data_IF_880538233864
#
_entry.id   IF_880538233864
#
_cell.length_a   1.000
_cell.length_b   1.000
_cell.length_c   1.000
_cell.angle_alpha   90.00
_cell.angle_beta   90.00
_cell.angle_gamma   90.00
#
_symmetry.space_group_name_H-M   'P 1'
#
loop_
_entity.id
_entity.type
_entity.pdbx_description
1 polymer ?
#
# COMPACT_ATOMS: atom_id res chain seq x y z
N UNK A 1 -4.81 -15.35 25.35
CA UNK A 1 -5.42 -15.25 24.11
C UNK A 1 -5.24 -14.21 23.71
N UNK A 2 -5.51 -13.15 23.79
CA UNK A 2 -5.50 -11.56 23.74
C UNK A 2 -3.80 -11.27 23.26
N UNK A 3 -3.14 -11.41 24.05
CA UNK A 3 -2.13 -10.92 24.05
C UNK A 3 -0.42 -11.43 23.09
N UNK A 4 -1.52 -12.67 22.63
CA UNK A 4 -0.65 -13.36 21.42
C UNK A 4 -1.29 -13.02 20.68
N UNK A 5 -2.42 -13.15 19.73
CA UNK A 5 -2.71 -12.03 18.90
C UNK A 5 -2.62 -10.80 18.76
N UNK A 6 -2.40 -9.87 19.87
CA UNK A 6 -1.60 -8.48 19.61
C UNK A 6 -0.24 -8.44 18.99
N UNK A 7 0.65 -9.58 19.85
CA UNK A 7 1.91 -9.62 19.24
C UNK A 7 2.12 -10.16 17.72
N UNK A 8 0.89 -11.19 17.34
CA UNK A 8 1.63 -11.24 15.79
C UNK A 8 0.63 -10.38 14.47
N UNK A 9 0.00 -9.36 15.44
CA UNK A 9 -1.06 -8.40 14.65
C UNK A 9 -0.06 -7.50 13.71
N UNK A 10 1.12 -6.96 14.56
CA UNK A 10 1.82 -6.52 13.87
C UNK A 10 2.67 -6.79 12.49
N UNK A 11 3.38 -8.27 13.02
CA UNK A 11 4.38 -9.03 11.67
C UNK A 11 3.30 -9.29 10.36
N UNK A 12 1.86 -9.62 11.10
CA UNK A 12 1.00 -10.26 9.90
C UNK A 12 0.58 -8.87 9.17
N UNK A 13 0.40 -7.91 9.58
CA UNK A 13 0.08 -6.79 8.78
C UNK A 13 1.15 -6.05 8.07
N UNK A 14 2.39 -6.59 8.47
CA UNK A 14 3.83 -6.41 7.65
C UNK A 14 3.69 -7.06 5.99
N UNK A 15 3.15 -8.41 6.42
CA UNK A 15 2.95 -9.57 5.15
C UNK A 15 1.68 -9.11 4.49
N UNK A 16 0.93 -8.88 4.98
CA UNK A 16 -0.55 -8.41 4.07
C UNK A 16 -0.20 -7.13 4.07
N UNK A 17 0.93 -5.87 3.94
CA UNK A 17 0.91 -4.90 3.19
C UNK A 17 1.61 -5.38 1.93
N UNK A 18 2.64 -6.38 2.14
CA UNK A 18 4.02 -6.80 1.16
C UNK A 18 3.14 -7.30 0.37
N UNK A 19 1.83 -8.28 0.62
CA UNK A 19 1.06 -8.53 -0.40
C UNK A 19 -0.07 -7.55 -1.54
N UNK A 20 -0.09 -6.88 -0.65
CA UNK A 20 -1.14 -5.34 -1.62
C UNK A 20 -0.16 -4.85 -2.51
N UNK A 21 0.75 -4.36 -1.80
CA UNK A 21 1.62 -3.79 -3.10
C UNK A 21 2.07 -4.17 -4.04
N UNK A 22 2.70 -5.31 -3.61
CA UNK A 22 2.88 -6.62 -5.17
C UNK A 22 1.58 -6.60 -6.38
N UNK A 23 0.32 -6.64 -5.53
CA UNK A 23 -0.99 -6.66 -6.56
C UNK A 23 -0.95 -5.05 -6.91
N UNK A 24 -0.99 -4.19 -6.11
CA UNK A 24 -0.69 -2.95 -6.59
C UNK A 24 0.24 -2.41 -8.07
N UNK A 25 1.46 -2.74 -7.59
CA UNK A 25 2.39 -3.31 -8.45
C UNK A 25 2.21 -3.65 -9.85
N UNK A 26 1.64 -5.16 -9.90
CA UNK A 26 1.29 -5.84 -10.81
C UNK A 26 0.50 -5.23 -12.05
N UNK A 27 -0.85 -4.69 -11.01
CA UNK A 27 -2.04 -3.73 -12.10
C UNK A 27 -1.19 -2.63 -12.61
N UNK A 28 -0.68 -2.13 -12.04
CA UNK A 28 -0.17 -0.95 -12.91
C UNK A 28 1.28 -1.31 -13.56
N UNK A 29 1.89 -2.10 -13.62
CA UNK A 29 2.66 -2.89 -14.97
C UNK A 29 1.71 -2.90 -15.82
N UNK A 30 0.79 -3.70 -15.78
CA UNK A 30 -0.50 -4.16 -16.52
C UNK A 30 -0.87 -2.93 -17.36
N UNK A 31 -1.24 -1.90 -16.77
CA UNK A 31 -2.00 -0.40 -17.21
C UNK A 31 -0.88 -0.04 -17.80
N UNK A 32 0.44 0.25 -17.41
CA UNK A 32 1.10 0.72 -18.32
C UNK A 32 1.48 -0.32 -19.40
N UNK A 33 1.55 -1.34 -19.78
CA UNK A 33 1.62 -2.01 -21.05
C UNK A 33 0.45 -2.13 -21.82
N UNK A 34 -0.72 -1.92 -21.13
CA UNK A 34 -2.18 -1.71 -22.20
C UNK A 34 -1.76 -0.64 -23.07
N UNK A 35 -1.42 0.86 -21.96
CA UNK A 35 -1.70 2.08 -22.77
C UNK A 35 -0.12 2.42 -22.89
N UNK A 36 1.09 1.32 -23.23
CA UNK A 36 1.91 1.32 -24.23
C UNK A 36 1.53 0.59 -25.62
N UNK A 37 0.70 -0.44 -25.43
CA UNK A 37 0.16 -1.19 -27.07
C UNK A 37 -1.33 -0.03 -27.67
N UNK A 38 -1.58 0.46 -27.27
CA UNK A 38 -2.63 1.81 -27.69
C UNK A 38 -1.62 2.53 -28.49
N UNK A 39 -0.71 3.50 -27.40
CA UNK A 39 0.09 4.49 -28.34
C UNK A 39 1.09 3.58 -29.42
N UNK A 40 1.60 2.59 -29.68
CA UNK A 40 2.02 2.26 -30.50
C UNK A 40 1.36 1.41 -31.67
N UNK A 41 -0.21 0.95 -31.52
CA UNK A 41 -1.28 1.00 -32.45
C UNK A 41 -1.77 2.15 -32.99
N UNK A 42 -1.82 3.51 -31.98
CA UNK A 42 -2.74 4.54 -32.75
C UNK A 42 -1.57 5.75 -33.66
N UNK A 43 -0.06 5.69 -33.02
CA UNK A 43 0.71 6.35 -33.93
C UNK A 43 1.34 5.62 -35.13
N UNK A 44 0.25 4.58 -36.06
CA UNK A 44 0.35 4.41 -37.21
C UNK A 44 -0.17 5.28 -38.22
N UNK A 45 -1.89 6.01 -37.26
CA UNK A 45 -3.03 6.57 -38.26
C UNK A 45 -3.00 8.15 -37.78
N UNK A 46 -2.35 8.60 -36.80
CA UNK A 46 -2.41 10.02 -36.49
C UNK A 46 -0.78 10.77 -35.80
N UNK A 47 -0.83 11.94 -35.86
CA UNK A 47 -0.14 12.49 -35.21
C UNK A 47 -0.64 12.96 -33.36
N UNK A 48 -0.52 11.87 -32.77
CA UNK A 48 -0.30 11.88 -31.25
C UNK A 48 -0.18 12.98 -30.98
N UNK A 49 -1.68 14.19 -30.39
CA UNK A 49 -1.30 15.00 -29.42
C UNK A 49 -1.48 14.54 -27.76
N UNK A 50 -0.44 14.83 -27.07
CA UNK A 50 -0.15 13.48 -26.23
C UNK A 50 -1.04 13.20 -25.24
N UNK A 51 -0.93 12.05 -24.31
CA UNK A 51 -1.46 12.08 -23.33
C UNK A 51 -0.91 12.28 -21.90
N UNK A 52 -0.87 13.17 -21.69
CA UNK A 52 0.04 14.04 -20.75
C UNK A 52 -1.07 13.39 -19.25
N UNK A 53 -2.26 13.36 -19.43
CA UNK A 53 -3.59 13.51 -18.18
C UNK A 53 -3.44 12.48 -17.57
N UNK A 54 -2.39 10.78 -18.77
CA UNK A 54 -2.67 9.55 -18.23
C UNK A 54 -1.37 9.50 -17.72
N UNK A 55 -0.21 10.07 -18.75
CA UNK A 55 1.47 10.02 -18.13
C UNK A 55 0.91 10.53 -16.57
N UNK A 56 0.68 11.39 -15.85
CA UNK A 56 0.56 12.10 -14.71
C UNK A 56 0.11 11.43 -13.54
N UNK A 57 -1.14 10.88 -14.02
CA UNK A 57 -2.14 9.82 -13.51
C UNK A 57 -1.03 8.68 -12.78
N UNK A 58 -0.62 8.33 -14.31
CA UNK A 58 0.65 7.39 -13.56
C UNK A 58 1.55 7.39 -12.53
N UNK A 59 2.59 8.65 -13.32
CA UNK A 59 3.52 8.54 -12.77
C UNK A 59 2.91 8.66 -11.04
N UNK A 60 1.74 9.42 -10.48
CA UNK A 60 1.34 9.83 -9.23
C UNK A 60 1.35 8.40 -8.34
N UNK A 61 0.10 7.34 -9.75
CA UNK A 61 0.32 5.70 -9.24
C UNK A 61 1.57 5.17 -9.06
N UNK A 62 2.53 5.27 -9.58
CA UNK A 62 3.76 4.79 -9.65
C UNK A 62 4.73 5.69 -8.19
N UNK A 63 4.37 6.57 -7.88
CA UNK A 63 4.92 7.25 -6.64
C UNK A 63 3.89 6.53 -5.47
N UNK A 64 2.94 6.68 -5.42
CA UNK A 64 1.99 5.94 -4.48
C UNK A 64 2.33 4.54 -4.23
N UNK A 65 2.70 3.43 -5.21
CA UNK A 65 2.87 2.57 -5.14
C UNK A 65 4.64 1.71 -4.57
N UNK A 66 5.26 2.75 -4.86
CA UNK A 66 6.77 3.25 -4.64
C UNK A 66 6.90 3.46 -2.87
N UNK A 67 6.22 4.20 -2.63
CA UNK A 67 6.37 5.05 -1.10
C UNK A 67 5.55 3.85 -0.20
N UNK A 68 4.54 3.12 -0.80
CA UNK A 68 3.48 1.79 -0.23
C UNK A 68 5.19 0.30 0.21
N UNK A 69 5.65 0.51 -1.40
CA UNK A 69 7.07 -0.89 -0.94
C UNK A 69 8.29 -0.29 0.15
N UNK A 70 8.17 0.88 0.01
CA UNK A 70 9.23 1.24 1.06
C UNK A 70 8.54 0.98 2.55
N UNK A 71 7.31 1.54 2.86
CA UNK A 71 6.87 1.36 4.06
C UNK A 71 6.57 0.00 4.15
N UNK A 72 6.39 -1.17 3.31
CA UNK A 72 6.11 -2.49 3.70
C UNK A 72 7.34 -3.00 3.80
N UNK A 73 8.39 -2.87 3.15
CA UNK A 73 10.15 -3.33 3.31
C UNK A 73 10.39 -2.58 4.99
N UNK A 74 10.48 -1.57 5.39
CA UNK A 74 10.47 -0.40 6.45
C UNK A 74 9.88 -1.29 7.61
N UNK A 75 8.30 -1.95 7.70
CA UNK A 75 7.87 -2.45 8.47
C UNK A 75 7.87 -4.56 8.59
N UNK A 76 8.62 -4.53 7.68
CA UNK A 76 8.87 -5.90 7.97
C UNK A 76 10.54 -6.04 8.29
N UNK A 77 11.37 -5.32 8.16
CA UNK A 77 12.56 -5.26 8.81
C UNK A 77 12.59 -4.74 10.16
N UNK A 78 11.33 -3.89 10.29
CA UNK A 78 11.19 -3.61 12.49
C UNK A 78 10.85 -4.77 12.90
N UNK A 79 9.99 -5.64 12.30
CA UNK A 79 9.33 -6.94 12.62
C UNK A 79 10.52 -8.11 13.09
N UNK A 80 11.12 -7.95 11.92
CA UNK A 80 12.38 -9.08 12.32
C UNK A 80 13.23 -8.55 13.68
N UNK A 81 13.43 -7.19 13.98
CA UNK A 81 14.28 -6.64 14.49
C UNK A 81 13.36 -6.55 15.99
N UNK A 82 12.32 -6.83 16.19
CA UNK A 82 11.27 -6.62 17.62
C UNK A 82 11.24 -8.54 18.20
N UNK A 83 12.11 -8.08 18.98
CA UNK A 83 12.09 -9.70 19.72
C UNK A 83 11.11 -10.06 20.48
N UNK A 84 9.86 -11.02 19.34
CA UNK A 84 8.70 -11.59 19.99
C UNK A 84 9.12 -12.79 20.86
N UNK A 85 9.08 -12.25 22.17
CA UNK A 85 9.22 -13.01 23.45
C UNK A 85 10.66 -13.67 23.52
N UNK A 86 11.26 -13.11 24.95
CA UNK A 86 12.25 -14.20 25.47
C UNK A 86 13.38 -13.10 24.41
N UNK A 87 14.34 -12.83 25.61
CA UNK A 87 15.95 -12.16 25.06
C UNK A 87 16.50 -11.49 24.31
N UNK A 88 16.26 -10.31 25.33
CA UNK A 88 17.14 -8.85 24.69
C UNK A 88 18.19 -9.74 23.96
N UNK A 89 18.72 -9.54 22.64
CA UNK A 89 20.38 -9.49 22.50
C UNK A 89 20.45 -7.86 22.16
N UNK A 90 20.98 -7.73 23.15
CA UNK A 90 21.92 -6.37 23.23
C UNK A 90 22.31 -6.44 21.76
N UNK A 91 21.40 -5.12 21.02
CA UNK A 91 22.71 -4.70 19.89
C UNK A 91 23.04 -3.15 20.50
N UNK A 92 24.13 -2.74 20.00
CA UNK A 92 24.30 -1.07 20.92
C UNK A 92 23.30 -0.17 20.14
N UNK A 93 22.87 0.55 21.00
CA UNK A 93 22.13 1.62 21.12
C UNK A 93 22.76 2.69 20.13
N UNK A 94 21.88 2.54 18.92
CA UNK A 94 22.32 3.83 17.77
C UNK A 94 20.20 3.88 17.31
N UNK A 95 20.04 4.50 18.01
CA UNK A 95 18.50 5.00 17.59
C UNK A 95 17.14 4.82 18.37
N UNK A 96 16.96 5.99 18.97
CA UNK A 96 15.83 6.40 19.87
C UNK A 96 14.84 6.12 19.34
N UNK A 97 14.32 5.92 18.32
CA UNK A 97 13.28 5.32 17.40
C UNK A 97 13.05 3.98 17.34
N UNK A 98 14.16 2.90 18.38
CA UNK A 98 14.05 1.39 18.96
C UNK A 98 12.86 1.67 20.25
N UNK A 99 13.29 2.61 20.79
CA UNK A 99 12.48 2.38 22.41
C UNK A 99 11.25 2.38 22.52
N UNK A 100 10.45 2.93 21.38
CA UNK A 100 9.22 3.40 21.17
C UNK A 100 8.54 1.71 20.95
N UNK A 101 8.86 0.72 20.46
CA UNK A 101 8.12 -0.63 20.35
C UNK A 101 6.82 -0.15 19.16
N UNK A 102 7.25 0.78 18.23
CA UNK A 102 6.36 1.55 16.69
C UNK A 102 5.59 0.09 16.57
N UNK A 103 4.60 -0.30 16.78
CA UNK A 103 3.79 -1.25 15.67
C UNK A 103 3.21 -0.57 14.14
N UNK A 104 4.60 -0.71 13.21
CA UNK A 104 4.96 -0.14 11.69
C UNK A 104 3.82 -0.61 10.82
N UNK A 105 3.60 -2.26 11.47
CA UNK A 105 2.76 -3.21 10.34
C UNK A 105 1.31 -2.40 9.80
N UNK A 106 0.82 -2.01 10.93
CA UNK A 106 -0.19 -1.44 10.65
C UNK A 106 -0.53 0.05 9.58
N UNK A 107 0.34 0.72 9.95
CA UNK A 107 0.90 2.03 9.27
C UNK A 107 1.17 1.62 7.70
N UNK A 108 2.05 0.81 7.60
CA UNK A 108 2.43 -0.07 6.14
C UNK A 108 1.23 -0.79 5.28
N UNK A 109 0.50 -2.04 6.27
CA UNK A 109 -0.61 -1.82 5.86
C UNK A 109 -1.77 -0.94 5.09
N UNK A 110 -1.81 0.43 5.94
CA UNK A 110 -2.84 1.18 5.42
C UNK A 110 -2.56 2.07 4.37
N UNK A 111 -0.93 2.13 4.17
CA UNK A 111 -0.22 2.78 2.56
C UNK A 111 -0.32 1.54 1.33
N UNK A 112 -0.14 0.32 1.79
CA UNK A 112 -0.53 -0.66 0.68
C UNK A 112 -1.94 -1.04 -0.03
N UNK A 113 -2.89 -1.00 1.31
CA UNK A 113 -4.51 -0.88 0.81
C UNK A 113 -4.32 0.11 -0.19
N UNK A 114 -4.26 1.82 0.53
CA UNK A 114 -4.71 2.94 -0.48
C UNK A 114 -4.44 2.62 -2.24
N UNK A 115 -2.70 2.36 -1.76
CA UNK A 115 -2.08 2.14 -3.31
C UNK A 115 -2.65 0.88 -4.02
N UNK A 116 -3.21 -0.24 -3.76
CA UNK A 116 -4.09 -0.78 -4.22
C UNK A 116 -5.31 -0.70 -4.52
N UNK A 117 -5.81 -0.34 -3.59
CA UNK A 117 -7.30 0.62 -4.28
C UNK A 117 -7.52 1.63 -5.55
N UNK A 118 -6.15 2.34 -5.52
CA UNK A 118 -5.84 3.49 -6.48
C UNK A 118 -5.43 2.57 -7.55
N UNK A 119 -4.63 1.76 -7.35
CA UNK A 119 -3.94 0.92 -8.96
C UNK A 119 -5.26 0.34 -9.42
N UNK A 120 -6.28 -0.49 -8.98
CA UNK A 120 -7.26 -0.85 -9.19
C UNK A 120 -8.10 -0.33 -10.09
N UNK A 121 -8.76 0.95 -9.36
CA UNK A 121 -9.77 1.72 -9.93
C UNK A 121 -9.16 2.26 -10.89
N UNK A 122 -7.70 2.46 -11.39
CA UNK A 122 -7.17 3.17 -12.67
C UNK A 122 -6.96 1.58 -13.56
N UNK A 123 -7.18 0.59 -13.04
CA UNK A 123 -6.75 -0.44 -13.69
C UNK A 123 -8.15 -0.92 -14.87
N UNK A 124 -9.32 -0.42 -13.94
CA UNK A 124 -10.56 -1.06 -14.49
C UNK A 124 -10.58 0.77 -15.55
N UNK A 125 -10.49 1.96 -15.35
CA UNK A 125 -10.99 2.82 -16.10
C UNK A 125 -9.54 3.45 -17.25
N UNK A 126 -8.45 3.11 -17.18
CA UNK A 126 -7.34 3.42 -17.88
C UNK A 126 -7.69 2.39 -19.45
N UNK A 127 -7.58 1.43 -19.55
CA UNK A 127 -7.64 0.59 -20.31
C UNK A 127 -8.63 0.47 -21.11
N UNK A 128 -9.89 0.69 -20.61
CA UNK A 128 -11.31 1.42 -21.77
C UNK A 128 -11.91 0.62 -22.74
N UNK A 129 -12.13 -0.77 -22.33
CA UNK A 129 -12.69 -1.63 -23.01
C UNK A 129 -11.39 -2.55 -24.17
N UNK A 130 -9.94 -2.61 -23.81
CA UNK A 130 -9.46 -3.49 -24.31
C UNK A 130 -9.41 -5.05 -24.11
N UNK A 131 -10.72 -5.57 -24.36
CA UNK A 131 -11.13 -6.93 -24.70
C UNK A 131 -11.12 -7.72 -23.29
N UNK A 132 -12.24 -8.67 -23.19
CA UNK A 132 -13.14 -9.44 -21.82
C UNK A 132 -11.75 -10.27 -21.26
N UNK A 133 -10.62 -10.50 -21.79
CA UNK A 133 -9.47 -10.85 -20.52
C UNK A 133 -8.98 -9.76 -19.72
N UNK A 134 -8.94 -8.69 -20.07
CA UNK A 134 -8.24 -7.86 -19.46
C UNK A 134 -9.55 -7.37 -18.38
N UNK A 135 -10.54 -7.27 -18.38
CA UNK A 135 -12.01 -6.84 -17.86
C UNK A 135 -11.96 -7.48 -16.88
N UNK A 136 -11.97 -9.02 -16.62
CA UNK A 136 -12.12 -10.19 -16.02
C UNK A 136 -10.69 -9.36 -14.82
N UNK A 137 -9.68 -9.57 -15.41
CA UNK A 137 -8.52 -9.11 -14.21
C UNK A 137 -8.67 -7.95 -13.55
N UNK A 138 -9.02 -7.03 -14.40
CA UNK A 138 -9.29 -5.58 -13.17
C UNK A 138 -10.20 -5.93 -12.46
N UNK A 139 -11.26 -6.29 -12.97
CA UNK A 139 -11.97 -6.54 -11.50
C UNK A 139 -11.84 -7.39 -10.42
N UNK A 140 -10.90 -8.54 -11.05
CA UNK A 140 -10.38 -9.64 -9.80
C UNK A 140 -9.76 -8.33 -8.56
N UNK A 141 -8.64 -7.79 -9.35
CA UNK A 141 -8.02 -6.73 -8.44
C UNK A 141 -9.02 -5.55 -7.63
N UNK A 142 -9.97 -5.53 -8.29
CA UNK A 142 -10.94 -4.14 -7.84
C UNK A 142 -11.50 -4.95 -6.39
N UNK A 143 -12.06 -6.36 -7.06
CA UNK A 143 -12.67 -6.95 -5.90
C UNK A 143 -11.59 -7.61 -4.66
N UNK A 144 -10.73 -7.76 -4.60
CA UNK A 144 -9.53 -8.03 -3.84
C UNK A 144 -9.32 -6.72 -2.91
N UNK A 145 -9.47 -4.95 -3.39
CA UNK A 145 -8.75 -3.78 -2.92
C UNK A 145 -10.17 -3.82 -1.65
N UNK A 146 -11.38 -4.78 -2.21
CA UNK A 146 -12.65 -3.96 -1.78
C UNK A 146 -13.00 -4.85 -0.32
N UNK A 147 -12.21 -6.46 -1.05
CA UNK A 147 -12.29 -7.28 -0.08
C UNK A 147 -11.20 -7.21 1.01
N UNK A 148 -10.04 -6.60 1.17
CA UNK A 148 -8.78 -6.32 2.29
C UNK A 148 -9.19 -5.53 2.86
N UNK A 149 -9.91 -3.80 2.58
CA UNK A 149 -10.48 -3.40 3.04
C UNK A 149 -11.06 -3.76 4.19
N UNK A 150 -12.55 -4.40 3.48
CA UNK A 150 -13.13 -5.03 4.40
C UNK A 150 -13.10 -5.88 5.62
N UNK A 151 -11.73 -6.92 5.51
CA UNK A 151 -11.44 -7.55 6.32
C UNK A 151 -10.78 -7.13 7.49
N UNK A 152 -9.05 -6.28 6.99
CA UNK A 152 -8.31 -5.95 7.67
C UNK A 152 -8.63 -4.35 8.14
N UNK A 153 -10.04 -3.87 7.67
CA UNK A 153 -10.33 -2.11 8.65
C UNK A 153 -10.31 -2.02 7.10
N UNK A 154 -10.88 -0.32 7.04
CA UNK A 154 -10.74 0.73 6.45
C UNK A 154 -9.57 1.73 6.99
N UNK A 155 -8.83 2.21 5.74
CA UNK A 155 -7.20 2.77 6.15
C UNK A 155 -7.72 3.81 6.65
N UNK A 156 -8.35 4.31 7.49
CA UNK A 156 -8.41 6.00 7.80
C UNK A 156 -8.75 5.04 9.75
N UNK A 157 -9.06 3.83 9.74
CA UNK A 157 -8.91 3.44 11.38
C UNK A 157 -7.44 2.52 11.70
N UNK A 158 -7.00 2.15 10.23
CA UNK A 158 -5.20 1.72 10.70
C UNK A 158 -4.48 2.72 11.06
N UNK A 159 -4.55 4.07 10.92
CA UNK A 159 -4.01 5.34 10.48
C UNK A 159 -4.47 6.09 12.30
N UNK A 160 -5.63 6.05 12.76
CA UNK A 160 -5.97 6.74 13.88
C UNK A 160 -5.28 5.34 14.97
N UNK A 161 -5.78 4.47 14.61
CA UNK A 161 -5.07 3.38 15.85
C UNK A 161 -3.35 3.79 15.67
N UNK A 162 -2.73 4.12 14.62
CA UNK A 162 -1.35 4.43 14.81
C UNK A 162 -1.20 5.89 15.36
N UNK A 163 -1.96 6.93 15.44
CA UNK A 163 -2.09 8.12 16.01
C UNK A 163 -1.89 8.08 17.20
N UNK A 164 -3.14 7.33 17.71
CA UNK A 164 -3.63 6.89 19.21
C UNK A 164 -2.48 6.45 20.15
N UNK A 165 -1.42 5.13 19.20
CA UNK A 165 -0.43 4.55 19.50
C UNK A 165 1.12 5.50 19.92
N UNK A 166 0.71 6.49 18.89
CA UNK A 166 1.98 7.16 18.94
C UNK A 166 1.84 8.98 20.05
N UNK A 167 0.31 8.70 20.10
CA UNK A 167 0.05 9.44 21.47
C UNK A 167 0.19 11.18 20.67
N UNK A 168 -0.11 10.97 19.75
CA UNK A 168 -0.01 12.44 18.44
C UNK A 168 -1.09 13.49 18.80
N UNK A 169 -2.20 13.16 19.80
CA UNK A 169 -3.07 14.18 20.10
C UNK A 169 -3.87 14.11 21.23
N UNK A 170 -3.01 13.77 22.70
CA UNK A 170 -2.59 13.31 23.84
C UNK A 170 -2.57 14.93 24.09
N UNK A 171 -1.59 15.32 23.57
CA UNK A 171 -0.93 17.14 24.15
C UNK A 171 -1.32 18.13 23.49
N UNK A 172 -2.80 18.63 23.35
CA UNK A 172 -3.38 19.94 23.18
C UNK A 172 -4.31 20.08 23.38
N UNK A 173 -4.87 20.25 24.57
CA UNK A 173 -6.60 22.08 24.43
C UNK A 173 -5.66 22.39 23.51
N UNK A 174 -6.95 22.28 22.46
CA UNK A 174 -6.75 23.21 21.79
C UNK A 174 -7.77 24.46 22.64
N UNK A 175 -7.44 25.52 23.03
CA UNK A 175 -7.87 26.37 23.62
C UNK A 175 -8.20 27.42 22.66
N UNK A 176 -9.25 27.21 22.27
CA UNK A 176 -9.95 28.15 20.79
C UNK A 176 -10.63 29.64 22.02
#
# INVERSE_FOLDING_TARGET
AAGALAAVGDAAAAVLAAEAVGAAGHVLERIVACVRQRERAERVERAVGAFPAVKHRLADLYVQVRAARSAAHYAAWATIGSPSGGAARSAPSEGRWRETGERLGGLALAQALEALRTAAAEGVQLPGGTGSTWENEAYRYFHRAVGDELLFGPVHRLRAYAADAARLFDGREVTV
#
